data_IF_293302530639
#
_entry.id   IF_293302530639
#
_cell.length_a   1.000
_cell.length_b   1.000
_cell.length_c   1.000
_cell.angle_alpha   90.00
_cell.angle_beta   90.00
_cell.angle_gamma   90.00
#
_symmetry.space_group_name_H-M   'P 1'
#
loop_
_entity.id
_entity.type
_entity.pdbx_description
1 polymer ?
#
# COMPACT_ATOMS: atom_id res chain seq x y z
N UNK A 1 0.67 -11.42 -9.78
CA UNK A 1 -0.40 -10.73 -9.35
C UNK A 1 0.11 -9.50 -8.44
N UNK A 2 -0.28 -8.79 -8.49
CA UNK A 2 0.74 -7.22 -7.91
C UNK A 2 0.21 -6.88 -5.92
N UNK A 3 0.71 -6.16 -5.50
CA UNK A 3 0.05 -6.06 -4.31
C UNK A 3 0.71 -4.05 -3.54
N UNK A 4 -0.64 -3.90 -3.89
CA UNK A 4 -0.29 -2.45 -3.40
C UNK A 4 -0.35 -1.59 -2.19
N UNK A 5 0.77 -1.71 -1.03
CA UNK A 5 0.56 -1.09 -0.21
C UNK A 5 0.33 0.42 0.38
N UNK A 6 -0.77 0.83 1.15
CA UNK A 6 -0.98 1.93 1.20
C UNK A 6 -0.95 3.06 2.53
N UNK A 7 -0.03 3.63 2.46
CA UNK A 7 0.37 4.11 3.58
C UNK A 7 -0.73 5.76 3.97
N UNK A 8 -1.06 6.11 4.96
CA UNK A 8 -1.82 6.95 5.90
C UNK A 8 -1.89 7.77 6.19
N UNK A 9 -0.69 8.22 6.52
CA UNK A 9 0.07 9.57 6.70
C UNK A 9 0.78 10.46 5.87
N UNK A 10 0.65 11.95 5.65
CA UNK A 10 -0.92 12.31 6.69
C UNK A 10 -1.52 12.60 6.01
N UNK A 11 -2.62 12.43 6.90
CA UNK A 11 -4.43 12.62 6.23
C UNK A 11 -5.09 13.44 5.44
N UNK A 12 -3.86 14.46 5.41
CA UNK A 12 -4.65 15.23 4.41
C UNK A 12 -4.34 14.82 2.46
N UNK A 13 -3.70 13.79 2.61
CA UNK A 13 -3.27 13.47 1.11
C UNK A 13 -4.38 12.28 1.13
N UNK A 14 -5.59 11.78 1.91
CA UNK A 14 -6.42 10.51 1.69
C UNK A 14 -6.97 10.63 0.28
N UNK A 15 -7.57 11.72 0.77
CA UNK A 15 -8.77 11.80 -1.20
C UNK A 15 -7.67 11.85 -1.99
N UNK A 16 -6.72 12.37 -2.27
CA UNK A 16 -5.56 11.90 -3.23
C UNK A 16 -5.06 10.66 -3.62
N UNK A 17 -5.23 9.71 -2.72
CA UNK A 17 -4.05 8.46 -2.96
C UNK A 17 -5.52 7.83 -2.79
N UNK A 18 -6.76 7.78 -2.40
CA UNK A 18 -8.12 6.67 -2.44
C UNK A 18 -8.30 7.30 -4.08
N UNK A 19 -7.88 8.61 -4.95
CA UNK A 19 -8.05 8.55 -6.17
C UNK A 19 -7.00 7.56 -7.03
N UNK A 20 -5.86 8.18 -6.46
CA UNK A 20 -4.90 7.61 -7.60
C UNK A 20 -4.71 5.79 -7.28
N UNK A 21 -4.92 4.95 -5.79
CA UNK A 21 -5.22 3.55 -5.84
C UNK A 21 -6.51 3.09 -6.36
N UNK A 22 -7.45 3.72 -6.70
CA UNK A 22 -8.68 3.69 -7.28
C UNK A 22 -8.08 3.38 -8.96
N UNK A 23 -7.20 4.04 -9.45
CA UNK A 23 -7.23 3.96 -10.86
C UNK A 23 -6.12 2.91 -11.13
N UNK A 24 -5.14 2.71 -9.94
CA UNK A 24 -4.53 1.92 -10.09
C UNK A 24 -5.14 0.45 -10.31
N UNK A 25 -5.64 0.05 -8.80
CA UNK A 25 -6.93 -0.94 -9.25
C UNK A 25 -7.06 -1.62 -10.18
N UNK A 26 -8.07 -0.65 -11.15
CA UNK A 26 -9.08 -0.70 -12.02
C UNK A 26 -8.02 -1.05 -13.40
N UNK A 27 -6.66 -0.50 -13.21
CA UNK A 27 -5.82 -0.83 -14.50
C UNK A 27 -5.08 -1.81 -14.32
N UNK A 28 -4.56 -2.38 -13.54
CA UNK A 28 -3.41 -3.22 -12.45
C UNK A 28 -4.56 -4.55 -12.46
N UNK A 29 -5.52 -4.71 -11.82
CA UNK A 29 -6.24 -5.45 -11.40
C UNK A 29 -5.20 -6.47 -9.96
N UNK A 30 -5.00 -5.48 -9.09
CA UNK A 30 -4.17 -5.46 -8.11
C UNK A 30 -4.73 -5.19 -6.84
N UNK A 31 -4.15 -5.82 -5.68
CA UNK A 31 -4.90 -6.16 -4.38
C UNK A 31 -4.54 -4.88 -3.76
N UNK A 32 -4.71 -3.78 -2.96
CA UNK A 32 -4.86 -3.12 -2.26
C UNK A 32 -4.79 -3.14 -1.00
N UNK A 33 -4.12 -3.04 0.04
CA UNK A 33 -3.75 -3.38 1.41
C UNK A 33 -3.63 -2.12 2.28
N UNK A 34 -4.18 -1.11 3.10
CA UNK A 34 -4.23 -0.25 3.93
C UNK A 34 -3.42 -0.41 4.96
N UNK A 35 -2.16 -0.13 5.35
CA UNK A 35 -1.95 0.24 6.05
C UNK A 35 -1.16 1.28 7.07
N UNK A 36 -2.42 1.21 8.12
CA UNK A 36 -2.31 2.22 9.43
C UNK A 36 -1.07 2.72 9.89
N UNK A 37 -1.19 4.29 10.21
CA UNK A 37 -0.10 4.58 10.52
C UNK A 37 1.28 5.12 10.04
N UNK A 38 1.11 5.08 9.03
CA UNK A 38 2.67 4.75 7.81
C UNK A 38 2.91 5.87 7.31
N UNK A 39 4.08 6.62 7.12
CA UNK A 39 4.25 7.63 5.61
C UNK A 39 4.57 6.66 4.45
N UNK A 40 5.00 7.57 3.84
CA UNK A 40 5.31 6.98 2.32
C UNK A 40 6.62 6.08 2.15
N UNK A 41 7.33 6.39 3.61
CA UNK A 41 8.32 5.58 3.99
C UNK A 41 8.07 4.27 4.70
N UNK A 42 6.87 3.44 4.37
CA UNK A 42 6.54 2.59 5.02
C UNK A 42 7.30 1.21 5.17
N UNK A 43 8.20 0.77 3.98
CA UNK A 43 9.39 -0.22 4.68
C UNK A 43 10.03 0.19 5.70
N UNK A 44 9.91 1.61 5.67
CA UNK A 44 10.72 2.24 7.16
C UNK A 44 10.10 1.98 8.44
N UNK A 45 8.87 2.28 8.61
CA UNK A 45 7.58 2.23 9.07
C UNK A 45 7.05 1.20 10.13
N UNK A 46 7.66 0.38 8.97
CA UNK A 46 6.35 -0.88 9.55
C UNK A 46 7.30 -2.17 8.23
N UNK A 47 8.84 -2.15 8.64
CA UNK A 47 9.37 -3.45 7.29
C UNK A 47 9.23 -5.26 8.02
N UNK A 48 8.57 -5.55 9.04
CA UNK A 48 7.67 -6.72 8.83
C UNK A 48 6.57 -6.95 8.59
N UNK A 49 5.60 -6.08 7.94
CA UNK A 49 4.71 -5.90 7.03
C UNK A 49 5.38 -6.18 5.42
N UNK A 50 6.35 -5.61 5.23
CA UNK A 50 6.93 -5.30 3.82
C UNK A 50 7.15 -6.87 3.56
N UNK A 51 8.18 -7.36 4.50
CA UNK A 51 8.67 -8.82 4.31
C UNK A 51 7.79 -9.71 4.48
N UNK A 52 6.69 -9.50 5.11
CA UNK A 52 5.90 -10.93 5.18
C UNK A 52 4.68 -10.28 3.77
N UNK A 53 4.41 -9.42 3.02
CA UNK A 53 3.97 -9.19 1.89
C UNK A 53 5.09 -10.00 0.59
N UNK A 54 6.24 -9.46 1.06
CA UNK A 54 7.04 -9.98 -0.25
C UNK A 54 6.96 -11.80 -0.09
N UNK A 55 7.05 -12.48 1.45
CA UNK A 55 7.12 -14.29 1.25
C UNK A 55 6.28 -14.24 0.38
N UNK A 56 4.65 -13.88 1.09
CA UNK A 56 3.52 -14.17 0.86
C UNK A 56 3.56 -14.52 -1.07
N UNK A 57 3.84 -13.50 -1.71
CA UNK A 57 3.81 -12.90 -2.99
C UNK A 57 4.82 -14.29 -3.58
N UNK A 58 6.06 -14.86 -3.18
CA UNK A 58 7.09 -15.76 -3.88
C UNK A 58 6.82 -16.92 -3.83
N UNK A 59 5.60 -17.39 -2.65
CA UNK A 59 5.19 -18.95 -2.74
C UNK A 59 4.45 -19.17 -3.35
#
# INVERSE_FOLDING_TARGET
MIVLLRATVPQVWADYRDKTVNIFKEKTDSIVKVIPDTTHLLHRDKPEVVIAEIKNSWS
#
